data_IF_625597202426
#
_entry.id   IF_625597202426
#
_cell.length_a   1.000
_cell.length_b   1.000
_cell.length_c   1.000
_cell.angle_alpha   90.00
_cell.angle_beta   90.00
_cell.angle_gamma   90.00
#
_symmetry.space_group_name_H-M   'P 1'
#
loop_
_entity.id
_entity.type
_entity.pdbx_description
1 polymer ?
#
# COMPACT_ATOMS: atom_id res chain seq x y z
N UNK A 1 9.20 -4.72 -5.57
CA UNK A 1 9.99 -3.30 -5.79
C UNK A 1 9.59 -2.43 -6.84
N UNK A 2 9.09 -2.77 -8.06
CA UNK A 2 8.39 -2.14 -8.99
C UNK A 2 6.75 -2.66 -8.93
N UNK A 3 6.98 -3.78 -8.83
CA UNK A 3 5.39 -5.05 -9.04
C UNK A 3 4.90 -4.39 -7.39
N UNK A 4 5.99 -4.24 -6.29
CA UNK A 4 4.79 -4.21 -4.85
C UNK A 4 4.34 -3.17 -5.26
N UNK A 5 4.84 -1.61 -5.29
CA UNK A 5 4.16 -0.49 -5.49
C UNK A 5 3.09 -0.34 -6.39
N UNK A 6 3.19 -0.98 -7.08
CA UNK A 6 1.94 -0.97 -8.55
C UNK A 6 0.72 -1.38 -7.89
N UNK A 7 0.79 -2.49 -7.27
CA UNK A 7 -0.01 -3.46 -6.36
C UNK A 7 -1.22 -2.62 -5.33
N UNK A 8 -0.43 -1.98 -4.32
CA UNK A 8 -0.36 -0.95 -3.43
C UNK A 8 -0.87 -0.03 -3.95
N UNK A 9 -0.76 0.65 -5.64
CA UNK A 9 -1.14 1.77 -5.89
C UNK A 9 -2.53 1.56 -6.58
N UNK A 10 -2.95 0.14 -6.92
CA UNK A 10 -4.14 -0.70 -7.14
C UNK A 10 -4.83 -0.61 -6.34
N UNK A 11 -4.53 -0.84 -5.37
CA UNK A 11 -5.50 -1.39 -3.77
C UNK A 11 -5.72 0.39 -3.25
N UNK A 12 -4.82 1.27 -3.46
CA UNK A 12 -5.42 2.64 -2.80
C UNK A 12 -6.26 3.26 -3.65
N UNK A 13 -6.49 2.83 -5.18
CA UNK A 13 -7.24 3.37 -6.10
C UNK A 13 -8.62 2.68 -5.80
N UNK A 14 -9.12 2.07 -5.14
CA UNK A 14 -9.95 1.52 -4.19
C UNK A 14 -11.01 2.00 -3.20
N UNK A 15 -10.02 3.24 -2.48
CA UNK A 15 -10.04 4.01 -1.54
C UNK A 15 -10.23 5.78 -1.90
N UNK A 16 -9.91 5.61 -2.66
CA UNK A 16 -9.72 7.57 -3.32
C UNK A 16 -11.08 8.24 -2.97
N UNK A 17 -11.99 7.47 -3.61
CA UNK A 17 -13.37 8.33 -3.52
C UNK A 17 -14.25 8.35 -1.98
N UNK A 18 -13.62 7.29 -0.93
CA UNK A 18 -14.59 6.94 0.14
C UNK A 18 -14.06 7.42 1.89
N UNK A 19 -12.61 7.22 1.33
CA UNK A 19 -11.85 7.16 2.73
C UNK A 19 -10.86 8.56 3.03
N UNK A 20 -11.65 9.72 2.77
CA UNK A 20 -11.27 11.04 2.74
C UNK A 20 -9.55 11.44 1.96
N UNK A 21 -8.86 11.80 2.34
CA UNK A 21 -7.49 12.53 1.82
C UNK A 21 -6.23 11.94 2.11
N UNK A 22 -6.24 10.84 3.39
CA UNK A 22 -5.14 10.21 3.39
C UNK A 22 -4.88 9.23 2.33
N UNK A 23 -5.64 8.42 1.79
CA UNK A 23 -5.42 7.63 0.67
C UNK A 23 -4.67 7.99 -0.47
N UNK A 24 -5.22 9.53 -0.90
CA UNK A 24 -5.16 10.37 -1.55
C UNK A 24 -3.95 10.92 -1.79
N UNK A 25 -3.36 11.39 -0.56
CA UNK A 25 -1.87 11.59 -0.25
C UNK A 25 -1.01 10.51 -0.48
N UNK A 26 -0.96 9.15 -0.02
CA UNK A 26 -0.47 7.91 -0.13
C UNK A 26 -0.22 7.87 -1.62
N UNK A 27 -1.62 7.67 -2.17
CA UNK A 27 -1.57 7.26 -3.98
C UNK A 27 -0.47 8.32 -4.39
N UNK A 28 -0.89 10.03 -4.16
CA UNK A 28 -0.14 10.75 -4.73
C UNK A 28 1.53 10.85 -4.37
N UNK A 29 2.05 10.34 -2.85
CA UNK A 29 3.51 9.80 -3.27
C UNK A 29 4.05 9.15 -3.53
N UNK A 30 2.89 7.70 -4.06
CA UNK A 30 3.69 6.80 -5.27
C UNK A 30 3.97 6.98 -6.52
N UNK A 31 3.21 8.24 -7.51
CA UNK A 31 3.27 8.78 -8.72
C UNK A 31 3.65 9.63 -8.50
N UNK A 32 4.37 10.35 -7.06
CA UNK A 32 5.27 12.00 -7.76
C UNK A 32 6.23 11.54 -7.55
N UNK A 33 6.98 10.53 -6.86
CA UNK A 33 8.04 10.05 -6.57
C UNK A 33 8.77 8.79 -6.80
N UNK A 34 10.45 8.39 -7.67
CA UNK A 34 10.59 6.86 -7.96
C UNK A 34 11.29 6.69 -6.58
N UNK A 35 10.61 5.77 -5.92
CA UNK A 35 11.29 5.50 -4.67
C UNK A 35 12.07 3.97 -5.41
N UNK A 36 13.36 4.08 -4.79
CA UNK A 36 14.15 2.54 -4.98
C UNK A 36 13.31 1.44 -4.41
N UNK A 37 12.01 1.14 -3.44
CA UNK A 37 11.85 0.29 -2.88
C UNK A 37 10.69 0.60 -2.17
N UNK A 38 10.20 -0.29 -1.30
CA UNK A 38 9.30 -0.32 -0.56
C UNK A 38 9.83 0.36 1.00
N UNK A 39 10.81 0.46 1.30
CA UNK A 39 11.29 0.68 2.60
C UNK A 39 12.00 2.27 2.38
N UNK A 40 11.73 2.85 0.87
CA UNK A 40 11.82 3.74 0.56
C UNK A 40 10.66 4.94 0.96
N UNK A 41 9.67 4.37 0.47
CA UNK A 41 8.51 4.81 0.90
C UNK A 41 7.47 4.70 2.08
N UNK A 42 7.65 4.13 2.59
CA UNK A 42 7.41 3.34 3.98
C UNK A 42 7.94 4.82 4.93
N UNK A 43 9.27 5.06 4.86
CA UNK A 43 9.77 6.18 5.56
C UNK A 43 9.38 7.43 5.06
N UNK A 44 8.83 7.60 4.01
CA UNK A 44 8.15 8.89 3.69
C UNK A 44 6.71 8.99 4.33
N UNK A 45 6.13 8.18 4.57
CA UNK A 45 4.93 7.84 4.80
C UNK A 45 4.91 9.00 6.68
N UNK A 46 3.66 9.58 6.71
CA UNK A 46 3.45 10.04 8.22
C UNK A 46 2.66 9.03 8.69
N UNK A 47 2.89 8.98 10.37
CA UNK A 47 2.26 8.60 11.62
C UNK A 47 0.88 8.03 10.85
N UNK A 48 -0.25 9.22 10.42
CA UNK A 48 -1.12 9.20 9.75
C UNK A 48 -1.82 8.43 8.41
N UNK A 49 -0.51 8.47 7.80
CA UNK A 49 -0.77 7.85 6.05
C UNK A 49 -0.21 6.27 6.70
N UNK A 50 0.92 5.61 7.90
CA UNK A 50 0.97 4.43 8.07
C UNK A 50 0.01 3.84 8.74
N UNK A 51 -0.62 4.69 9.82
CA UNK A 51 -1.75 4.38 10.50
C UNK A 51 -3.07 3.45 9.36
N UNK A 52 -3.13 4.43 8.45
CA UNK A 52 -4.62 4.04 7.47
C UNK A 52 -3.76 2.65 6.47
N UNK A 53 -2.60 2.38 5.69
CA UNK A 53 -2.10 1.10 5.42
C UNK A 53 -2.47 0.15 6.49
N UNK A 54 -1.61 0.48 7.22
CA UNK A 54 -2.57 -0.37 9.02
C UNK A 54 -3.17 -1.07 8.55
N UNK A 55 -3.97 -0.63 8.59
CA UNK A 55 -5.46 -1.00 9.06
C UNK A 55 -6.32 -1.73 7.48
N UNK A 56 -5.99 -1.01 6.28
CA UNK A 56 -6.59 -1.38 4.91
C UNK A 56 -5.57 -2.60 4.67
N UNK A 57 -4.03 -2.67 4.70
CA UNK A 57 -3.37 -3.87 4.02
C UNK A 57 -3.84 -5.42 4.40
N UNK A 58 -3.69 -5.86 6.44
CA UNK A 58 -4.66 -6.91 6.54
C UNK A 58 -5.94 -7.10 5.77
N UNK A 59 -6.89 -6.74 4.99
CA UNK A 59 -7.98 -6.83 5.13
C UNK A 59 -7.63 -7.12 3.15
N UNK A 60 -6.82 -6.49 2.24
CA UNK A 60 -6.44 -6.67 0.95
C UNK A 60 -5.74 -8.20 1.06
N UNK A 61 -4.71 -8.22 1.50
CA UNK A 61 -4.20 -9.28 1.86
C UNK A 61 -4.85 -10.44 1.77
N UNK A 62 -5.90 -10.57 2.79
CA UNK A 62 -6.59 -11.40 3.21
C UNK A 62 -7.70 -12.36 1.77
N UNK A 63 -8.51 -10.78 1.06
CA UNK A 63 -8.76 -10.69 0.22
C UNK A 63 -8.05 -11.51 -1.18
N UNK A 64 -6.98 -11.23 -1.46
CA UNK A 64 -5.76 -11.62 -2.39
C UNK A 64 -5.33 -13.21 -2.12
N UNK A 65 -5.75 -13.39 -1.04
CA UNK A 65 -5.61 -14.76 -0.25
C UNK A 65 -6.82 -15.93 -0.93
N UNK A 66 -7.51 -15.10 -0.57
CA UNK A 66 -9.01 -16.00 -0.54
C UNK A 66 -9.17 -16.06 -2.34
N UNK A 67 -8.75 -15.21 -3.25
CA UNK A 67 -9.08 -14.90 -4.84
C UNK A 67 -7.57 -16.21 -5.13
N UNK A 68 -7.07 -16.60 -4.35
CA UNK A 68 -5.44 -17.31 -5.29
C UNK A 68 -4.54 -16.74 -5.52
N UNK A 69 -4.64 -15.42 -5.49
CA UNK A 69 -3.67 -14.19 -5.98
C UNK A 69 -2.30 -14.33 -5.10
N UNK A 70 -2.11 -15.32 -5.33
CA UNK A 70 0.25 -14.98 -4.33
C UNK A 70 0.76 -14.15 -4.54
N UNK A 71 1.00 -14.03 -5.36
CA UNK A 71 1.52 -13.00 -6.22
C UNK A 71 1.63 -11.76 -5.11
N UNK A 72 -0.10 -10.95 -5.89
CA UNK A 72 -0.31 -9.71 -4.67
C UNK A 72 -0.27 -10.23 -3.34
N UNK A 73 -0.69 -11.33 -2.89
CA UNK A 73 -0.19 -11.60 -0.88
C UNK A 73 1.07 -11.27 -0.57
N UNK A 74 2.11 -11.84 -1.61
CA UNK A 74 3.54 -11.73 -1.01
C UNK A 74 3.42 -10.02 -1.33
N UNK A 75 3.34 -9.02 -2.49
CA UNK A 75 3.78 -7.98 -2.65
C UNK A 75 3.41 -7.12 -1.76
N UNK A 76 1.84 -7.14 -1.25
CA UNK A 76 1.18 -5.97 0.37
C UNK A 76 1.67 -6.59 0.98
N UNK A 77 1.87 -7.96 1.71
CA UNK A 77 3.09 -8.30 2.57
C UNK A 77 4.03 -7.34 3.11
N UNK A 78 5.20 -7.43 1.72
CA UNK A 78 6.14 -7.02 1.64
C UNK A 78 6.22 -5.26 2.04
N UNK A 79 5.33 -4.76 2.22
CA UNK A 79 5.14 -3.33 2.60
C UNK A 79 4.21 -3.40 3.81
N UNK A 80 3.48 -4.16 4.35
CA UNK A 80 3.17 -4.12 5.21
C UNK A 80 3.94 -4.65 6.94
N UNK A 81 4.88 -5.48 6.37
CA UNK A 81 5.98 -5.65 7.59
C UNK A 81 6.86 -4.72 7.65
N UNK A 82 7.14 -3.91 6.93
CA UNK A 82 8.12 -2.34 6.80
C UNK A 82 6.83 -1.38 8.03
N UNK A 83 5.81 -1.41 8.35
CA UNK A 83 5.27 -0.40 8.80
C UNK A 83 5.43 -1.24 10.36
N UNK A 84 5.47 -2.09 10.86
CA UNK A 84 5.53 -2.49 12.23
C UNK A 84 6.90 -2.25 13.00
#
# INVERSE_FOLDING_TARGET
MEQTLAYLREVLSNYLDHHGDTPKRIYKKLISKPYRGEGEFVRDLTQEESAFLDRILPHEIRYAMDERDYERVYQLNEVYELLI
#
